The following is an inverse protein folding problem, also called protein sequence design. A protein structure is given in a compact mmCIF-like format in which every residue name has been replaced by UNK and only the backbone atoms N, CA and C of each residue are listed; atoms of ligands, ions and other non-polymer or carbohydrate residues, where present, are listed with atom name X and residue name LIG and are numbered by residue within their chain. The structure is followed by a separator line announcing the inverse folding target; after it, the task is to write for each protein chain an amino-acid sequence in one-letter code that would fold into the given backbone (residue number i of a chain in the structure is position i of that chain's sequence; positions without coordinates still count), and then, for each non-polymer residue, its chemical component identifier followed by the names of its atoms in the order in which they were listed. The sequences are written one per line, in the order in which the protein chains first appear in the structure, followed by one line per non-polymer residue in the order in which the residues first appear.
data_IF_610218946616
#
_entry.id   IF_610218946616
#
_cell.length_a   1.000
_cell.length_b   1.000
_cell.length_c   1.000
_cell.angle_alpha   90.00
_cell.angle_beta   90.00
_cell.angle_gamma   90.00
#
_symmetry.space_group_name_H-M   'P 1'
#
loop_
_entity.id
_entity.type
_entity.pdbx_description
1 polymer ?
#
# COMPACT_ATOMS: atom_id res chain seq x y z
N UNK A 1 -0.03 -15.84 2.74
CA UNK A 1 -0.08 -14.54 3.30
C UNK A 1 -0.41 -13.05 2.58
N UNK A 2 -0.68 -12.10 2.51
CA UNK A 2 -1.39 -11.20 2.03
C UNK A 2 -0.50 -9.95 3.07
N UNK A 3 0.69 -9.01 2.71
CA UNK A 3 0.97 -8.09 3.65
C UNK A 3 0.42 -6.63 3.50
N UNK A 4 -0.09 -6.00 3.82
CA UNK A 4 -0.67 -4.53 3.88
C UNK A 4 0.26 -3.52 4.86
N UNK A 5 1.39 -2.55 4.40
CA UNK A 5 1.15 -1.81 4.86
C UNK A 5 1.15 -0.41 4.60
N UNK A 6 0.40 0.11 5.85
CA UNK A 6 0.72 1.30 5.12
C UNK A 6 0.57 2.37 6.14
N UNK A 7 0.77 4.10 5.83
CA UNK A 7 0.77 5.15 7.50
C UNK A 7 -0.28 5.08 7.76
N UNK A 8 0.32 5.16 9.43
CA UNK A 8 -0.62 4.90 10.47
C UNK A 8 -1.74 5.91 11.41
N UNK A 9 -1.80 7.67 10.05
CA UNK A 9 -2.58 8.22 9.73
C UNK A 9 -4.21 7.92 9.38
N UNK A 10 -4.96 9.00 9.21
CA UNK A 10 -6.26 8.67 8.57
C UNK A 10 -6.05 8.28 7.34
N UNK A 11 -5.55 8.88 6.39
CA UNK A 11 -5.01 8.21 5.25
C UNK A 11 -4.87 7.15 4.87
N UNK A 12 -4.10 6.87 5.43
CA UNK A 12 -3.18 5.12 5.46
C UNK A 12 -4.00 4.37 5.95
N UNK A 13 -4.97 4.48 6.98
CA UNK A 13 -6.05 3.43 7.46
C UNK A 13 -7.13 3.50 6.74
N UNK A 14 -7.69 4.68 6.17
CA UNK A 14 -8.39 4.52 5.19
C UNK A 14 -8.35 3.78 4.00
N UNK A 15 -7.46 3.76 3.60
CA UNK A 15 -6.51 3.05 2.42
C UNK A 15 -6.73 1.82 2.72
N UNK A 16 -6.05 1.52 3.96
CA UNK A 16 -5.66 -0.20 4.21
C UNK A 16 -7.00 -0.74 4.54
N UNK A 17 -8.47 0.17 5.02
CA UNK A 17 -9.69 -0.79 4.85
C UNK A 17 -9.94 -0.95 3.57
N UNK A 18 -10.15 0.21 2.76
CA UNK A 18 -10.65 0.18 1.41
C UNK A 18 -10.11 -1.15 0.84
N UNK A 19 -9.08 -0.65 0.54
CA UNK A 19 -8.30 -2.14 0.14
C UNK A 19 -8.46 -3.78 0.30
N UNK A 20 -8.51 -3.64 1.46
CA UNK A 20 -9.04 -4.83 2.26
C UNK A 20 -10.87 -5.24 1.60
N UNK A 21 -11.53 -4.48 2.06
CA UNK A 21 -12.64 -4.49 1.76
C UNK A 21 -13.07 -4.97 -0.06
N UNK A 22 -12.26 -4.05 -0.30
CA UNK A 22 -12.79 -4.17 -2.27
C UNK A 22 -11.91 -5.53 -3.04
N UNK A 23 -10.79 -5.74 -2.04
CA UNK A 23 -10.06 -6.72 -3.32
C UNK A 23 -9.40 -7.91 -2.42
N UNK A 24 -9.06 -7.34 -1.11
CA UNK A 24 -8.90 -8.64 0.09
C UNK A 24 -9.79 -9.49 0.66
N UNK A 25 -11.25 -8.85 0.50
CA UNK A 25 -12.57 -9.27 1.24
C UNK A 25 -12.34 -10.83 1.85
N UNK A 26 -12.05 -11.99 0.92
CA UNK A 26 -12.42 -13.31 0.67
C UNK A 26 -10.72 -13.48 1.85
N UNK A 27 -10.04 -12.96 1.52
CA UNK A 27 -8.62 -13.32 2.51
C UNK A 27 -8.45 -12.78 4.09
N UNK A 28 -9.21 -11.52 4.41
CA UNK A 28 -9.33 -11.51 5.51
C UNK A 28 -10.57 -11.71 6.53
N UNK A 29 -9.96 -12.12 8.11
CA UNK A 29 -8.87 -11.49 8.49
C UNK A 29 -7.80 -12.64 8.41
N UNK A 30 -7.54 -13.91 8.25
CA UNK A 30 -6.74 -15.22 8.54
C UNK A 30 -5.39 -15.20 7.69
N UNK A 31 -5.71 -14.24 6.16
CA UNK A 31 -4.75 -14.28 5.32
C UNK A 31 -4.07 -12.95 4.98
N UNK A 32 -4.13 -12.27 5.97
CA UNK A 32 -4.44 -10.85 5.67
C UNK A 32 -3.14 -9.97 7.25
N UNK A 33 -2.09 -9.74 6.88
CA UNK A 33 -1.05 -8.95 7.67
C UNK A 33 -1.13 -7.52 8.05
N UNK A 34 -1.58 -6.57 8.48
CA UNK A 34 -2.29 -5.20 8.29
C UNK A 34 -0.61 -4.76 8.88
N UNK A 35 0.30 -4.00 8.55
CA UNK A 35 1.55 -3.45 9.18
C UNK A 35 1.15 -1.61 9.18
N UNK A 36 0.48 -1.15 9.90
CA UNK A 36 0.40 0.08 10.37
C UNK A 36 1.83 1.12 10.64
N UNK A 37 2.46 1.80 9.84
CA UNK A 37 3.79 2.14 10.78
C UNK A 37 4.03 4.16 10.18
N UNK A 38 5.06 4.63 10.91
CA UNK A 38 5.24 5.63 10.39
C UNK A 38 6.29 5.73 9.51
N UNK A 39 6.55 7.06 8.34
CA UNK A 39 7.43 7.21 7.05
C UNK A 39 8.71 6.39 7.46
N UNK A 40 9.78 7.05 8.73
CA UNK A 40 11.03 6.67 9.44
C UNK A 40 11.03 6.00 9.68
N UNK A 41 10.45 4.46 10.00
CA UNK A 41 10.36 3.23 10.45
C UNK A 41 9.63 2.67 9.55
N UNK A 42 9.23 2.72 8.28
CA UNK A 42 8.59 1.86 7.38
C UNK A 42 8.98 0.70 6.95
N UNK A 43 10.38 0.73 6.41
CA UNK A 43 11.49 -0.08 5.86
C UNK A 43 11.54 -1.60 7.43
N UNK A 44 11.33 -1.10 8.34
CA UNK A 44 11.91 -1.82 9.77
C UNK A 44 10.89 -2.22 10.04
N UNK A 45 9.48 -1.70 10.00
CA UNK A 45 8.32 -2.35 10.51
C UNK A 45 8.08 -3.21 9.49
N UNK A 46 7.89 -2.87 7.95
CA UNK A 46 7.80 -4.15 6.89
C UNK A 46 8.59 -5.03 7.05
N UNK A 47 10.17 -5.10 7.18
CA UNK A 47 11.06 -6.01 7.49
C UNK A 47 10.36 -7.12 8.86
N UNK A 48 10.24 -6.54 9.78
CA UNK A 48 9.86 -7.45 10.98
C UNK A 48 8.63 -8.43 10.20
N UNK A 49 7.46 -7.67 9.55
CA UNK A 49 6.41 -8.14 9.29
C UNK A 49 6.72 -9.42 8.25
N UNK A 50 7.71 -8.92 7.21
CA UNK A 50 8.18 -10.01 6.74
C UNK A 50 8.56 -11.41 7.36
N UNK A 51 9.69 -11.30 7.91
CA UNK A 51 10.25 -12.64 9.49
C UNK A 51 9.19 -13.23 9.75
N UNK A 52 7.81 -12.51 10.15
CA UNK A 52 7.13 -13.68 10.69
C UNK A 52 5.81 -13.93 10.17
N UNK A 53 6.25 -14.37 9.08
CA UNK A 53 5.36 -14.89 7.75
C UNK A 53 6.12 -15.99 7.03
N UNK A 54 6.00 -16.86 6.78
CA UNK A 54 6.67 -18.20 5.97
C UNK A 54 6.67 -17.76 4.35
N UNK A 55 5.58 -17.68 3.92
CA UNK A 55 5.02 -17.65 2.38
C UNK A 55 4.10 -16.14 2.16
N UNK A 56 4.70 -15.32 1.35
CA UNK A 56 4.07 -14.00 1.12
C UNK A 56 3.54 -14.20 0.02
N UNK A 57 2.27 -14.01 -0.52
CA UNK A 57 1.41 -14.58 -1.57
C UNK A 57 1.75 -12.97 -2.35
N UNK A 58 1.51 -11.99 -1.74
CA UNK A 58 1.80 -10.14 -2.00
C UNK A 58 1.96 -8.86 -1.05
N UNK A 59 2.66 -8.12 -1.40
CA UNK A 59 3.03 -6.95 -0.60
C UNK A 59 2.39 -5.65 -1.13
N UNK A 60 1.51 -5.17 -0.13
CA UNK A 60 0.96 -4.36 -0.31
C UNK A 60 1.04 -2.88 -0.04
N UNK A 61 1.75 -1.68 -0.13
CA UNK A 61 2.49 -0.66 0.36
C UNK A 61 1.17 0.52 -0.06
N UNK A 62 0.88 1.10 1.03
CA UNK A 62 -0.22 2.39 0.88
C UNK A 62 0.14 3.55 1.66
N UNK A 63 0.09 4.60 0.67
CA UNK A 63 0.34 6.36 1.53
C UNK A 63 1.74 6.11 1.86
N UNK A 64 2.41 5.36 1.89
CA UNK A 64 3.72 5.64 2.14
C UNK A 64 5.39 5.70 1.04
N UNK A 65 5.49 6.85 1.53
CA UNK A 65 6.62 7.54 0.93
C UNK A 65 7.67 6.10 0.40
N UNK A 66 8.14 6.47 -0.79
CA UNK A 66 9.54 5.89 -1.18
C UNK A 66 10.88 6.22 -0.55
N UNK A 67 11.70 5.60 -0.14
CA UNK A 67 13.08 5.85 0.04
C UNK A 67 13.70 4.49 -0.60
N UNK A 68 15.14 4.65 -0.51
CA UNK A 68 15.72 3.82 -1.07
C UNK A 68 15.88 2.07 -0.20
N UNK A 69 15.60 2.47 1.12
CA UNK A 69 15.38 1.48 1.98
C UNK A 69 14.45 0.59 1.38
N UNK A 70 13.37 1.30 1.57
CA UNK A 70 12.16 0.52 1.02
C UNK A 70 11.66 0.05 -0.20
N UNK A 71 12.30 0.57 -1.26
CA UNK A 71 13.06 0.49 -2.74
C UNK A 71 13.58 -0.90 -2.30
N UNK A 72 14.34 -1.30 -2.00
CA UNK A 72 15.22 -2.25 -2.04
C UNK A 72 14.50 -3.29 -1.15
N UNK A 73 13.68 -3.00 -0.41
CA UNK A 73 13.04 -4.45 -0.15
C UNK A 73 11.96 -5.06 -0.60
N UNK A 74 11.71 -3.77 -1.50
CA UNK A 74 10.54 -4.20 -2.64
C UNK A 74 11.04 -5.16 -4.06
N UNK A 75 12.07 -4.80 -4.53
CA UNK A 75 12.86 -5.80 -5.33
C UNK A 75 13.52 -6.30 -5.09
N UNK A 76 13.85 -6.72 -3.42
CA UNK A 76 13.99 -8.52 -3.05
C UNK A 76 13.22 -8.99 -3.20
N UNK A 77 11.73 -8.90 -2.25
CA UNK A 77 10.48 -9.36 -2.43
C UNK A 77 10.10 -9.93 -3.85
N UNK A 78 10.27 -8.87 -4.92
CA UNK A 78 9.71 -9.42 -6.32
C UNK A 78 10.81 -10.14 -6.73
N UNK A 79 12.20 -10.28 -6.47
CA UNK A 79 13.16 -10.98 -6.80
C UNK A 79 12.96 -12.85 -6.46
N UNK A 80 11.86 -12.61 -5.54
CA UNK A 80 11.57 -13.98 -4.63
C UNK A 80 10.26 -14.37 -5.54
N UNK A 81 9.96 -13.39 -6.65
CA UNK A 81 8.53 -13.48 -7.25
C UNK A 81 7.28 -13.23 -6.83
N UNK A 82 7.39 -12.26 -5.60
CA UNK A 82 5.95 -12.09 -4.51
C UNK A 82 5.84 -11.02 -5.73
N UNK A 83 4.32 -10.24 -5.73
CA UNK A 83 3.52 -9.69 -6.38
C UNK A 83 3.43 -8.54 -5.48
N UNK A 84 4.09 -7.17 -5.56
CA UNK A 84 4.16 -5.86 -4.98
C UNK A 84 2.85 -4.90 -6.33
N UNK A 85 2.34 -4.49 -4.62
CA UNK A 85 1.42 -3.33 -5.19
C UNK A 85 1.60 -2.00 -4.04
N UNK A 86 1.62 -0.95 -5.13
CA UNK A 86 2.13 0.91 -4.24
C UNK A 86 1.23 1.73 -4.80
N UNK A 87 0.35 2.09 -4.37
CA UNK A 87 -0.38 3.02 -4.29
C UNK A 87 0.07 4.57 -3.07
N UNK A 88 0.18 5.32 -3.78
CA UNK A 88 1.55 6.20 -2.98
C UNK A 88 0.95 7.62 -4.03
N UNK A 89 0.72 8.80 -3.59
CA UNK A 89 0.41 10.25 -3.83
C UNK A 89 1.81 11.53 -3.48
N UNK A 90 2.70 10.86 -2.52
CA UNK A 90 3.91 11.69 -2.20
C UNK A 90 4.60 11.76 -3.40
N UNK A 91 5.30 13.75 -3.34
CA UNK A 91 6.04 13.72 -4.55
C UNK A 91 7.66 12.89 -4.05
N UNK A 92 7.82 12.56 -3.29
CA UNK A 92 9.16 12.33 -2.87
C UNK A 92 9.57 10.84 -3.54
N UNK A 93 7.94 10.24 -3.76
CA UNK A 93 8.32 9.05 -4.19
C UNK A 93 8.72 8.61 -5.62
N UNK A 94 8.51 9.84 -6.36
CA UNK A 94 8.38 10.06 -7.91
C UNK A 94 9.42 9.98 -8.40
N UNK A 95 10.41 9.48 -7.91
CA UNK A 95 11.96 9.12 -8.32
C UNK A 95 12.18 7.68 -8.06
N UNK A 96 11.85 7.06 -7.61
CA UNK A 96 11.60 5.58 -7.10
C UNK A 96 10.62 5.19 -8.31
N UNK A 97 9.97 5.65 -8.79
CA UNK A 97 8.21 5.08 -9.26
C UNK A 97 8.89 4.34 -10.69
N UNK A 98 9.73 5.28 -11.06
CA UNK A 98 10.12 5.16 -12.61
C UNK A 98 10.93 4.23 -12.91
N UNK A 99 11.30 3.78 -11.54
CA UNK A 99 12.52 2.49 -11.86
C UNK A 99 11.75 1.10 -11.74
N UNK A 100 10.98 1.22 -10.40
CA UNK A 100 9.92 0.39 -9.70
C UNK A 100 9.09 -0.47 -10.87
N UNK A 101 8.08 0.72 -12.17
CA UNK A 101 7.34 0.32 -12.85
C UNK A 101 8.21 -0.27 -13.74
N UNK A 102 9.48 -0.77 -14.08
CA UNK A 102 9.72 -1.45 -15.21
C UNK A 102 10.16 -2.93 -14.84
N UNK A 103 9.52 -3.37 -13.27
CA UNK A 103 9.74 -4.45 -13.01
C UNK A 103 8.27 -5.35 -13.02
N UNK A 104 8.27 -6.39 -13.71
CA UNK A 104 6.35 -7.43 -14.19
C UNK A 104 5.89 -7.70 -12.87
N UNK A 105 6.42 -7.85 -11.46
CA UNK A 105 5.93 -8.30 -10.26
C UNK A 105 5.48 -7.19 -9.57
N UNK A 106 5.35 -6.03 -10.21
CA UNK A 106 5.15 -4.19 -9.48
C UNK A 106 4.01 -3.48 -10.10
N UNK A 107 3.17 -3.25 -9.30
CA UNK A 107 2.45 -2.53 -10.21
C UNK A 107 2.29 -1.15 -8.78
N UNK A 108 2.48 -0.37 -9.78
CA UNK A 108 3.22 1.20 -9.23
C UNK A 108 1.43 1.97 -9.49
N UNK A 109 0.55 2.17 -8.33
CA UNK A 109 -0.25 3.62 -9.06
C UNK A 109 0.03 4.46 -8.30
N UNK A 110 0.41 5.61 -8.59
CA UNK A 110 1.16 6.90 -8.16
C UNK A 110 0.62 8.29 -8.69
N UNK A 111 -0.37 9.17 -8.37
CA UNK A 111 -0.22 10.30 -8.98
C UNK A 111 -0.20 11.74 -7.78
N UNK A 112 -0.27 12.84 -7.82
CA UNK A 112 -0.98 13.41 -6.86
C UNK A 112 -2.36 13.51 -7.32
N UNK A 113 -2.71 13.03 -6.06
CA UNK A 113 -4.12 12.98 -5.45
C UNK A 113 -4.23 14.15 -3.68
N UNK A 114 -5.13 14.46 -3.64
CA UNK A 114 -5.93 14.84 -1.99
C UNK A 114 -5.39 13.87 -1.36
N UNK A 115 -5.92 12.58 -0.95
CA UNK A 115 -5.47 11.17 -0.30
C UNK A 115 -5.09 9.99 -0.78
N UNK A 116 -4.92 8.82 -0.42
CA UNK A 116 -4.91 8.06 -1.33
C UNK A 116 -6.16 7.01 -1.52
N UNK A 117 -6.80 6.95 -0.35
CA UNK A 117 -8.29 6.64 -0.59
C UNK A 117 -9.25 7.05 -2.18
N UNK A 118 -8.21 8.44 -1.81
CA UNK A 118 -9.24 9.01 -3.62
C UNK A 118 -8.60 8.62 -4.99
N UNK A 119 -7.22 8.63 -4.66
CA UNK A 119 -6.49 7.98 -5.98
C UNK A 119 -6.82 6.74 -5.77
N UNK A 120 -6.87 5.76 -5.15
CA UNK A 120 -7.12 4.38 -5.07
C UNK A 120 -8.97 4.29 -5.98
N UNK A 121 -9.58 5.20 -5.56
CA UNK A 121 -11.26 4.93 -5.96
C UNK A 121 -11.27 5.37 -7.44
N UNK A 122 -10.18 6.06 -7.91
CA UNK A 122 -10.20 7.21 -9.32
C UNK A 122 -9.15 5.57 -10.13
N UNK A 123 -8.40 4.95 -10.02
CA UNK A 123 -8.00 4.41 -10.53
C UNK A 123 -7.48 2.57 -10.64
N UNK A 124 -8.48 2.04 -9.62
CA UNK A 124 -8.84 1.32 -9.14
C UNK A 124 -10.68 0.54 -9.65
N UNK A 125 -11.55 1.76 -9.91
CA UNK A 125 -12.98 1.62 -10.03
C UNK A 125 -13.75 1.09 -8.76
N UNK A 126 -13.57 1.12 -7.43
CA UNK A 126 -14.15 0.91 -6.98
C UNK A 126 -15.31 1.64 -6.65
N UNK A 127 -16.86 0.43 -6.35
CA UNK A 127 -17.69 1.12 -6.04
C UNK A 127 -17.89 1.17 -4.72
N UNK A 128 -18.50 2.78 -4.17
CA UNK A 128 -18.26 2.88 -3.24
C UNK A 128 -20.15 2.91 -2.49
N UNK A 129 -20.16 2.50 -1.00
CA UNK A 129 -21.15 3.04 -0.33
C UNK A 129 -20.81 4.33 0.25
N UNK A 130 -22.48 4.89 0.94
CA UNK A 130 -22.39 6.18 1.54
C UNK A 130 -21.06 6.06 2.56
N UNK A 131 -20.93 5.00 3.52
CA UNK A 131 -19.86 5.44 4.63
C UNK A 131 -18.71 4.95 4.21
N UNK A 132 -18.16 4.74 2.97
CA UNK A 132 -16.80 4.36 2.17
C UNK A 132 -16.66 6.22 1.83
N UNK A 133 -17.50 6.34 0.96
CA UNK A 133 -17.54 8.16 0.28
C UNK A 133 -17.50 9.23 1.52
N UNK A 134 -17.78 8.97 2.25
CA UNK A 134 -17.86 9.67 3.97
C UNK A 134 -15.95 9.58 4.41
N UNK A 135 -15.56 8.34 4.60
CA UNK A 135 -14.23 8.40 4.80
C UNK A 135 -13.35 8.26 3.93
N UNK A 136 -13.43 8.51 2.60
CA UNK A 136 -12.28 9.49 1.87
C UNK A 136 -12.66 10.35 1.69
N UNK A 137 -14.07 11.32 1.85
CA UNK A 137 -13.77 12.94 2.03
C UNK A 137 -13.09 13.22 3.39
N UNK A 138 -13.04 11.93 4.49
CA UNK A 138 -12.47 12.64 5.99
C UNK A 138 -10.62 12.91 5.13
N UNK A 139 -10.64 11.88 4.85
CA UNK A 139 -8.57 10.99 3.83
C UNK A 139 -8.17 12.57 3.16
N UNK A 140 -9.45 13.10 2.54
CA UNK A 140 -9.21 14.28 1.63
C UNK A 140 -8.37 15.96 2.20
N UNK A 141 -9.06 15.55 3.59
CA UNK A 141 -9.03 17.01 4.10
C UNK A 141 -7.92 16.65 5.84
N UNK A 142 -7.25 15.51 5.58
CA UNK A 142 -5.93 14.88 6.62
C UNK A 142 -4.91 15.92 5.54
#
# INVERSE_FOLDING_TARGET
MHIVAAHADCDGIISTYLYIKHLLHSDYPSNVKIVLTQPWRASKDIHKAINEVDVIDSMVILDLALDGELTAIVKELTDKGVKVVIVDHHLSSKKFVNELMKSRNISVIWSKAPSTPRLMISSMGFVLNPQEELLVNIADVC
#
